data_IF_149140595526
#
_entry.id   IF_149140595526
#
_cell.length_a   1.000
_cell.length_b   1.000
_cell.length_c   1.000
_cell.angle_alpha   90.00
_cell.angle_beta   90.00
_cell.angle_gamma   90.00
#
_symmetry.space_group_name_H-M   'P 1'
#
loop_
_entity.id
_entity.type
_entity.pdbx_description
1 polymer ?
#
# COMPACT_ATOMS: atom_id res chain seq x y z
N UNK A 1 -1.00 28.58 -9.90
CA UNK A 1 -0.64 28.72 -8.42
C UNK A 1 1.07 28.15 -8.91
N UNK A 2 2.36 29.41 -9.01
CA UNK A 2 4.14 29.15 -9.10
C UNK A 2 4.42 28.65 -7.75
N UNK A 3 4.73 27.42 -7.73
CA UNK A 3 5.15 26.98 -6.64
C UNK A 3 6.50 27.75 -5.80
N UNK A 4 6.98 27.17 -4.57
CA UNK A 4 7.11 28.22 -3.59
C UNK A 4 9.09 27.95 -3.97
N UNK A 5 9.66 28.74 -4.27
CA UNK A 5 11.31 28.78 -4.54
C UNK A 5 12.04 27.64 -4.00
N UNK A 6 12.54 26.51 -5.30
CA UNK A 6 13.37 25.02 -4.43
C UNK A 6 12.78 24.02 -3.80
N UNK A 7 11.13 24.31 -3.85
CA UNK A 7 10.22 23.42 -3.61
C UNK A 7 10.05 22.92 -5.36
N UNK A 8 11.08 21.73 -5.93
CA UNK A 8 10.84 21.08 -7.06
C UNK A 8 10.18 19.53 -6.61
N UNK A 9 8.36 19.41 -6.84
CA UNK A 9 7.73 18.17 -7.03
C UNK A 9 8.06 17.80 -8.13
N UNK A 10 9.79 16.76 -8.42
CA UNK A 10 9.89 15.80 -9.15
C UNK A 10 10.51 14.46 -8.25
N UNK A 11 10.46 13.20 -9.26
CA UNK A 11 10.97 12.06 -8.67
C UNK A 11 12.64 12.72 -8.05
N UNK A 12 12.59 11.92 -6.65
CA UNK A 12 14.03 11.73 -6.06
C UNK A 12 14.33 10.79 -6.07
N UNK A 13 15.03 9.52 -7.48
CA UNK A 13 15.42 8.50 -7.46
C UNK A 13 16.34 7.98 -6.41
N UNK A 14 17.54 8.58 -5.88
CA UNK A 14 18.37 9.34 -4.97
C UNK A 14 17.98 9.36 -3.38
N UNK A 15 16.56 9.87 -3.33
CA UNK A 15 16.02 10.00 -2.31
C UNK A 15 15.99 8.42 -1.19
N UNK A 16 16.22 8.98 0.04
CA UNK A 16 15.56 7.93 1.23
C UNK A 16 14.51 7.43 0.52
N UNK A 17 15.01 6.14 0.73
CA UNK A 17 13.70 5.20 0.69
C UNK A 17 13.35 4.06 1.56
N UNK A 18 12.03 4.29 2.78
CA UNK A 18 12.09 2.39 3.07
C UNK A 18 11.78 1.36 2.34
N UNK A 19 12.28 0.50 2.16
CA UNK A 19 11.71 -0.47 1.46
C UNK A 19 11.34 -1.99 2.50
N UNK A 20 11.42 -1.18 3.74
CA UNK A 20 10.55 -2.25 4.54
C UNK A 20 9.09 -2.39 4.30
N UNK A 21 8.90 -3.81 4.43
CA UNK A 21 7.67 -4.15 4.35
C UNK A 21 7.12 -4.76 5.47
N UNK A 22 6.26 -4.16 6.58
CA UNK A 22 5.80 -4.80 7.82
C UNK A 22 4.75 -5.87 7.26
N UNK A 23 4.28 -7.49 8.47
CA UNK A 23 3.88 -8.09 7.76
C UNK A 23 3.24 -8.72 9.33
N UNK A 24 1.77 -8.40 9.95
CA UNK A 24 0.99 -9.04 10.74
C UNK A 24 0.60 -9.92 10.33
N UNK A 25 0.30 -11.42 10.57
CA UNK A 25 -0.82 -12.89 10.33
C UNK A 25 -1.30 -12.92 11.18
N UNK A 26 -2.65 -13.02 10.77
CA UNK A 26 -3.36 -13.05 11.74
C UNK A 26 -3.92 -14.81 11.34
N UNK A 27 -4.09 -15.75 12.37
CA UNK A 27 -4.44 -16.89 11.88
C UNK A 27 -5.74 -17.47 13.16
N UNK A 28 -6.23 -18.01 12.25
CA UNK A 28 -7.52 -19.17 13.38
C UNK A 28 -6.56 -19.78 14.11
N UNK A 29 -7.39 -20.59 15.54
CA UNK A 29 -7.09 -21.25 16.51
C UNK A 29 -6.33 -22.91 15.88
N UNK A 30 -6.43 -23.07 14.88
CA UNK A 30 -6.47 -24.13 13.99
C UNK A 30 -4.51 -23.92 13.08
N UNK A 31 -4.45 -22.87 13.13
CA UNK A 31 -3.60 -22.18 12.50
C UNK A 31 -3.44 -21.62 10.85
N UNK A 32 -4.65 -21.95 10.69
CA UNK A 32 -5.14 -21.60 9.23
C UNK A 32 -4.91 -20.15 9.11
N UNK A 33 -4.39 -19.43 8.21
CA UNK A 33 -4.55 -17.87 7.21
C UNK A 33 -5.81 -17.45 7.49
N UNK A 34 -6.29 -16.59 8.45
CA UNK A 34 -7.14 -16.02 8.54
C UNK A 34 -7.35 -14.46 7.91
N UNK A 35 -6.55 -13.64 8.14
CA UNK A 35 -6.11 -12.71 7.53
C UNK A 35 -4.54 -12.03 7.66
N UNK A 36 -4.24 -11.18 6.99
CA UNK A 36 -2.94 -9.80 6.89
C UNK A 36 -3.29 -8.85 6.91
N UNK A 37 -2.04 -8.04 7.86
CA UNK A 37 -2.25 -6.53 7.71
C UNK A 37 -1.17 -6.43 7.31
N UNK A 38 -0.88 -5.72 6.01
CA UNK A 38 0.18 -5.16 5.51
C UNK A 38 0.52 -3.96 5.60
N UNK A 39 1.48 -2.93 6.12
CA UNK A 39 2.60 -2.15 6.09
C UNK A 39 3.62 -1.63 4.97
N UNK A 40 3.36 -0.51 4.71
CA UNK A 40 4.50 -0.08 3.85
C UNK A 40 4.21 1.05 3.12
N UNK A 41 5.66 2.11 3.41
CA UNK A 41 5.69 3.47 3.36
C UNK A 41 5.89 3.82 1.91
N UNK A 42 4.07 3.84 1.18
CA UNK A 42 3.84 4.48 0.12
C UNK A 42 2.60 5.28 -0.14
N UNK A 43 2.38 6.31 -0.75
CA UNK A 43 1.51 7.08 -1.01
C UNK A 43 0.78 6.43 -2.08
N UNK A 44 -0.91 6.38 -1.44
CA UNK A 44 -1.96 5.49 -3.09
C UNK A 44 -1.50 6.50 -4.16
N UNK A 45 -0.78 7.41 -4.62
CA UNK A 45 -1.11 8.14 -5.99
C UNK A 45 -0.31 7.65 -7.24
N UNK A 46 -0.83 5.76 -7.41
CA UNK A 46 -0.46 5.85 -8.67
C UNK A 46 -1.41 6.07 -9.74
N UNK A 47 -2.58 6.22 -9.84
CA UNK A 47 -3.78 6.71 -10.06
C UNK A 47 -4.09 8.05 -9.94
N UNK A 48 -3.42 8.99 -10.54
CA UNK A 48 -4.19 10.45 -10.80
C UNK A 48 -5.17 10.73 -10.69
N UNK A 49 -5.75 11.93 -10.81
CA UNK A 49 -7.40 12.66 -11.03
C UNK A 49 -7.97 12.22 -11.95
N UNK A 50 -8.16 10.98 -11.79
CA UNK A 50 -9.59 10.16 -13.13
C UNK A 50 -10.98 10.03 -12.69
N UNK A 51 -11.44 9.76 -13.48
CA UNK A 51 -13.00 9.45 -13.49
C UNK A 51 -13.34 8.11 -12.61
N UNK A 52 -12.43 7.32 -12.65
CA UNK A 52 -12.70 6.02 -11.93
C UNK A 52 -12.46 5.74 -10.26
N UNK A 53 -13.45 5.26 -9.96
CA UNK A 53 -13.26 5.12 -8.32
C UNK A 53 -12.27 3.72 -8.04
N UNK A 54 -10.93 3.97 -7.46
CA UNK A 54 -9.96 2.82 -7.45
C UNK A 54 -9.50 3.46 -5.94
N UNK A 55 -9.21 2.16 -5.11
CA UNK A 55 -8.29 2.51 -3.98
C UNK A 55 -6.95 2.16 -4.31
N UNK A 56 -6.36 2.68 -5.32
CA UNK A 56 -4.55 2.61 -5.76
C UNK A 56 -4.12 1.75 -5.72
N UNK A 57 -3.06 1.49 -5.59
CA UNK A 57 -2.03 0.15 -5.34
C UNK A 57 -1.99 -0.36 -4.12
N UNK A 58 -2.91 0.18 -2.99
CA UNK A 58 -3.04 -0.88 -2.18
C UNK A 58 -4.31 -2.15 -2.36
N UNK A 59 -5.22 -1.40 -2.98
CA UNK A 59 -6.08 -2.21 -3.37
C UNK A 59 -5.64 -3.42 -4.51
N UNK A 60 -4.60 -3.01 -5.83
CA UNK A 60 -4.35 -4.02 -6.19
C UNK A 60 -3.73 -5.23 -5.45
N UNK A 61 -2.80 -4.55 -4.54
CA UNK A 61 -1.80 -5.53 -3.39
C UNK A 61 -3.18 -6.55 -2.96
N UNK A 62 -4.06 -6.36 -2.09
CA UNK A 62 -5.08 -6.75 -1.56
C UNK A 62 -5.32 -8.00 -3.07
N UNK A 63 -5.96 -7.65 -3.71
CA UNK A 63 -6.41 -8.03 -4.81
C UNK A 63 -5.38 -9.31 -5.24
N UNK A 64 -4.10 -9.39 -5.54
CA UNK A 64 -2.91 -10.29 -5.78
C UNK A 64 -2.61 -11.04 -4.24
N UNK A 65 -2.73 -10.59 -3.43
CA UNK A 65 -2.90 -11.54 -2.29
C UNK A 65 -3.89 -12.48 -2.31
N UNK A 66 -5.32 -11.83 -2.19
CA UNK A 66 -6.63 -12.74 -1.91
C UNK A 66 -6.58 -13.72 -3.11
N UNK A 67 -6.12 -13.38 -4.21
CA UNK A 67 -5.74 -14.40 -5.00
C UNK A 67 -5.21 -15.40 -5.11
N UNK A 68 -4.01 -15.50 -4.53
CA UNK A 68 -2.96 -16.86 -4.11
C UNK A 68 -3.15 -17.17 -2.39
N UNK A 69 -4.48 -16.80 -1.72
CA UNK A 69 -4.57 -17.63 -0.59
C UNK A 69 -5.93 -17.73 -0.93
N UNK A 70 -6.58 -18.61 -1.22
CA UNK A 70 -8.10 -18.83 -0.38
C UNK A 70 -8.73 -18.65 0.76
N UNK A 71 -9.65 -17.57 0.73
CA UNK A 71 -10.44 -17.52 1.96
C UNK A 71 -9.61 -16.47 3.09
N UNK A 72 -8.72 -15.80 2.57
CA UNK A 72 -8.16 -14.90 3.60
C UNK A 72 -8.48 -13.47 3.42
N UNK A 73 -8.66 -12.61 4.32
CA UNK A 73 -9.00 -11.06 4.30
C UNK A 73 -7.90 -10.32 4.05
N UNK A 74 -7.62 -9.89 3.07
CA UNK A 74 -6.23 -8.38 3.62
C UNK A 74 -6.90 -7.54 4.20
N UNK A 75 -5.91 -6.54 5.44
CA UNK A 75 -6.48 -5.49 6.01
C UNK A 75 -5.13 -4.29 5.38
N UNK A 76 -5.33 -3.37 5.37
CA UNK A 76 -4.22 -2.51 4.82
C UNK A 76 -3.83 -1.73 6.57
N UNK A 77 -2.35 -1.20 6.03
CA UNK A 77 -1.46 -0.86 7.34
C UNK A 77 -1.87 0.68 6.72
N UNK A 78 -1.64 1.51 7.97
CA UNK A 78 -1.04 2.83 7.67
C UNK A 78 -0.36 3.99 7.18
N UNK A 79 -0.83 4.67 6.58
CA UNK A 79 -0.70 5.47 5.47
C UNK A 79 0.14 6.51 6.35
N UNK A 80 1.07 6.86 6.51
CA UNK A 80 2.04 7.67 7.03
C UNK A 80 3.86 7.82 6.82
N UNK A 81 3.60 8.93 5.44
CA UNK A 81 4.33 9.80 6.17
C UNK A 81 3.61 10.99 4.75
#
# INVERSE_FOLDING_TARGET
MTGIPGAQWAPNPDGPVDNTLSVLRIDHSDGKLLAALVDYAAYASVMNWGQYFAADYPSFLQRVVEKVYDDMYYLDGVFTL
#
